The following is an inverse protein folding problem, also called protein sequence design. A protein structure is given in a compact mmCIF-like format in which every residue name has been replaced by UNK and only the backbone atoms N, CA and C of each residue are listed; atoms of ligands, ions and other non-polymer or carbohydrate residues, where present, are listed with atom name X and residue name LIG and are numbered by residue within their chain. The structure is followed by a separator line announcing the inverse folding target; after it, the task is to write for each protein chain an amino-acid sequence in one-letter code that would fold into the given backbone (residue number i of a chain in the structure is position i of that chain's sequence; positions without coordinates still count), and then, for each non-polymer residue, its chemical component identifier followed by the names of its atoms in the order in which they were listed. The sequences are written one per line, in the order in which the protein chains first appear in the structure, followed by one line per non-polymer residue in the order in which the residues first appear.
data_IF_443853561043
#
_entry.id   IF_443853561043
#
_cell.length_a   1.000
_cell.length_b   1.000
_cell.length_c   1.000
_cell.angle_alpha   90.00
_cell.angle_beta   90.00
_cell.angle_gamma   90.00
#
_symmetry.space_group_name_H-M   'P 1'
#
loop_
_entity.id
_entity.type
_entity.pdbx_description
1 polymer ?
#
# COMPACT_ATOMS: atom_id res chain seq x y z
N UNK A 1 28.58 -37.46 -36.54
CA UNK A 1 27.15 -37.51 -36.14
C UNK A 1 26.99 -37.24 -34.48
N UNK A 2 27.22 -37.99 -33.75
CA UNK A 2 27.02 -37.46 -32.11
C UNK A 2 27.68 -35.79 -32.00
N UNK A 3 28.41 -35.85 -31.99
CA UNK A 3 29.26 -33.93 -32.27
C UNK A 3 27.81 -33.41 -32.36
N UNK A 4 26.97 -33.46 -33.67
CA UNK A 4 26.39 -32.53 -34.14
C UNK A 4 25.14 -32.79 -33.60
N UNK A 5 24.60 -33.86 -32.84
CA UNK A 5 23.54 -33.89 -31.63
C UNK A 5 23.74 -33.18 -30.30
N UNK A 6 25.07 -33.59 -29.90
CA UNK A 6 25.53 -32.65 -28.81
C UNK A 6 25.72 -31.32 -28.96
N UNK A 7 25.93 -30.57 -29.98
CA UNK A 7 25.95 -29.19 -30.42
C UNK A 7 24.79 -28.84 -29.99
N UNK A 8 23.78 -29.27 -30.67
CA UNK A 8 22.42 -28.96 -30.72
C UNK A 8 21.71 -29.28 -29.95
N UNK A 9 22.28 -30.02 -28.48
CA UNK A 9 21.50 -30.06 -27.34
C UNK A 9 21.75 -29.06 -26.71
N UNK A 10 22.97 -28.68 -26.63
CA UNK A 10 23.91 -27.40 -26.05
C UNK A 10 23.13 -26.33 -26.47
N UNK A 11 22.88 -25.56 -27.54
CA UNK A 11 22.11 -24.63 -28.52
C UNK A 11 20.75 -24.39 -27.95
N UNK A 12 19.96 -25.68 -27.86
CA UNK A 12 18.34 -25.93 -26.89
C UNK A 12 18.85 -25.08 -25.80
N UNK A 13 19.66 -26.06 -24.92
CA UNK A 13 19.82 -25.36 -23.61
C UNK A 13 19.92 -24.35 -23.39
N UNK A 14 20.97 -23.52 -23.68
CA UNK A 14 21.51 -21.54 -23.95
C UNK A 14 19.89 -20.82 -24.75
N UNK A 15 19.34 -21.35 -25.24
CA UNK A 15 18.13 -20.90 -25.99
C UNK A 15 17.03 -20.89 -24.72
N UNK A 16 16.61 -22.05 -24.17
CA UNK A 16 15.37 -22.25 -23.27
C UNK A 16 16.48 -21.44 -21.77
N UNK A 17 17.33 -21.49 -21.45
CA UNK A 17 18.03 -20.42 -20.52
C UNK A 17 17.93 -19.06 -20.57
N UNK A 18 18.14 -18.33 -21.94
CA UNK A 18 17.83 -16.64 -22.17
C UNK A 18 16.16 -17.14 -22.69
N UNK A 19 15.68 -17.52 -23.13
CA UNK A 19 14.24 -17.52 -22.54
C UNK A 19 13.85 -17.64 -21.32
N UNK A 20 13.93 -17.95 -20.39
CA UNK A 20 13.24 -18.19 -19.14
C UNK A 20 14.07 -16.67 -18.21
N UNK A 21 15.45 -16.23 -18.83
CA UNK A 21 16.21 -15.12 -18.09
C UNK A 21 15.09 -13.74 -18.69
N UNK A 22 15.40 -14.07 -19.50
CA UNK A 22 13.85 -12.62 -20.44
C UNK A 22 12.71 -12.65 -19.85
N UNK A 23 12.03 -13.83 -19.50
CA UNK A 23 10.40 -13.51 -18.91
C UNK A 23 10.71 -13.60 -17.63
N UNK A 24 11.61 -14.07 -16.72
CA UNK A 24 11.50 -13.78 -15.41
C UNK A 24 12.21 -12.00 -15.42
N UNK A 25 13.32 -11.14 -16.03
CA UNK A 25 13.39 -10.10 -15.94
C UNK A 25 12.13 -9.45 -16.19
N UNK A 26 11.63 -9.72 -17.28
CA UNK A 26 10.24 -9.00 -17.42
C UNK A 26 9.08 -8.84 -16.59
N UNK A 27 9.25 -10.14 -15.62
CA UNK A 27 8.23 -9.94 -14.76
C UNK A 27 8.41 -8.94 -13.75
N UNK A 28 9.73 -9.00 -13.34
CA UNK A 28 10.48 -8.70 -12.44
C UNK A 28 10.60 -6.82 -12.77
N UNK A 29 10.39 -6.75 -13.88
CA UNK A 29 10.94 -5.15 -13.93
C UNK A 29 9.39 -4.67 -13.84
N UNK A 30 7.92 -5.56 -14.34
CA UNK A 30 6.87 -5.38 -14.59
C UNK A 30 6.36 -4.51 -12.78
N UNK A 31 6.71 -5.83 -12.05
CA UNK A 31 6.18 -5.41 -10.39
C UNK A 31 6.62 -4.03 -9.87
N UNK A 32 8.19 -4.37 -10.36
CA UNK A 32 9.18 -2.91 -10.07
C UNK A 32 8.23 -1.63 -10.07
N UNK A 33 7.32 -1.34 -11.78
CA UNK A 33 6.91 -0.20 -12.22
C UNK A 33 5.74 -0.24 -11.78
N UNK A 34 4.81 -1.02 -11.50
CA UNK A 34 2.97 -1.38 -10.66
C UNK A 34 3.91 -0.44 -9.23
N UNK A 35 4.97 -1.26 -8.51
CA UNK A 35 5.50 -0.80 -7.23
C UNK A 35 5.70 0.95 -7.56
N UNK A 36 6.12 1.56 -8.09
CA UNK A 36 6.50 2.57 -8.26
C UNK A 36 5.00 2.96 -8.30
N UNK A 37 4.45 3.23 -8.95
CA UNK A 37 2.72 3.80 -9.21
C UNK A 37 1.97 3.89 -7.74
N UNK A 38 2.37 2.92 -6.82
CA UNK A 38 1.22 2.78 -5.47
C UNK A 38 1.89 3.31 -4.81
N UNK A 39 3.39 3.13 -4.67
CA UNK A 39 4.31 4.11 -3.51
C UNK A 39 3.90 5.45 -3.01
N UNK A 40 3.53 6.00 -4.45
CA UNK A 40 3.22 7.55 -3.97
C UNK A 40 1.64 7.47 -3.67
N UNK A 41 0.77 6.55 -3.58
CA UNK A 41 -0.24 6.95 -3.53
C UNK A 41 -0.73 6.70 -1.99
N UNK A 42 -0.05 5.92 -1.09
CA UNK A 42 0.67 5.05 -0.22
C UNK A 42 1.17 6.62 0.84
N UNK A 43 1.85 6.96 0.12
CA UNK A 43 2.40 8.23 0.86
C UNK A 43 1.64 8.87 1.00
N UNK A 44 1.18 9.50 0.17
CA UNK A 44 0.05 10.53 -0.15
C UNK A 44 -1.24 10.00 1.40
N UNK A 45 -1.86 8.91 1.18
CA UNK A 45 -2.52 8.15 2.32
C UNK A 45 -1.94 8.93 4.10
N UNK A 46 -0.64 8.24 3.85
CA UNK A 46 -0.31 8.49 5.47
C UNK A 46 -0.48 9.94 5.62
N UNK A 47 0.19 10.55 4.55
CA UNK A 47 0.29 12.10 4.88
C UNK A 47 -1.16 13.01 4.80
N UNK A 48 -2.09 12.62 4.62
CA UNK A 48 -3.54 12.48 4.88
C UNK A 48 -4.26 12.65 6.55
N UNK A 49 -2.95 11.85 6.93
CA UNK A 49 -4.06 11.27 8.25
C UNK A 49 -3.93 12.08 9.00
N UNK A 50 -2.76 13.18 9.53
CA UNK A 50 -2.83 13.60 10.44
C UNK A 50 -4.06 14.22 10.25
N UNK A 51 -4.25 15.16 9.11
CA UNK A 51 -4.90 16.36 9.27
C UNK A 51 -6.62 15.51 9.25
N UNK A 52 -6.65 14.65 9.14
CA UNK A 52 -7.99 13.48 9.67
C UNK A 52 -8.06 13.66 10.88
N UNK A 53 -7.00 13.37 11.74
CA UNK A 53 -6.99 12.88 13.16
C UNK A 53 -7.00 14.32 13.69
N UNK A 54 -6.59 15.10 13.51
CA UNK A 54 -6.62 16.73 13.99
C UNK A 54 -8.01 17.27 13.92
N UNK A 55 -8.60 16.93 12.87
CA UNK A 55 -10.19 17.26 12.39
C UNK A 55 -11.50 16.56 13.44
N UNK A 56 -11.16 15.33 13.56
CA UNK A 56 -11.70 14.28 13.97
C UNK A 56 -11.64 14.19 15.91
N UNK A 57 -10.51 15.01 16.22
CA UNK A 57 -10.43 14.85 17.95
C UNK A 57 -10.86 16.11 18.08
N UNK A 58 -11.15 17.07 17.21
CA UNK A 58 -12.69 17.86 17.88
C UNK A 58 -13.85 17.38 18.69
N UNK A 59 -14.39 16.82 17.26
CA UNK A 59 -15.26 16.49 17.65
C UNK A 59 -15.40 15.06 18.10
N UNK A 60 -14.69 13.70 18.02
CA UNK A 60 -14.61 12.72 18.46
C UNK A 60 -13.61 12.46 19.50
N UNK A 61 -14.04 13.19 20.55
CA UNK A 61 -13.06 12.99 22.10
C UNK A 61 -12.73 12.34 22.51
N UNK A 62 -13.75 10.81 22.67
CA UNK A 62 -14.10 10.06 23.59
C UNK A 62 -13.36 8.42 22.81
N UNK A 63 -12.55 8.75 21.72
CA UNK A 63 -11.99 8.05 20.71
C UNK A 63 -10.59 7.58 20.78
N UNK A 64 -9.92 8.63 21.82
CA UNK A 64 -8.31 8.67 22.27
C UNK A 64 -7.93 7.33 21.70
N UNK A 65 -8.08 6.01 22.40
CA UNK A 65 -7.32 4.74 22.00
C UNK A 65 -7.04 4.61 20.44
N UNK A 66 -8.48 5.29 19.49
CA UNK A 66 -8.55 4.47 18.16
C UNK A 66 -7.61 5.50 17.64
N UNK A 67 -7.80 6.95 17.93
CA UNK A 67 -6.75 7.89 17.20
C UNK A 67 -5.15 7.63 17.71
N UNK A 68 -4.87 6.83 18.73
CA UNK A 68 -3.69 6.65 19.32
C UNK A 68 -2.68 5.14 18.40
N UNK A 69 -3.96 4.45 18.33
CA UNK A 69 -3.32 3.40 17.19
C UNK A 69 -3.51 3.50 15.95
N UNK A 70 -4.16 4.73 15.03
CA UNK A 70 -4.00 5.13 13.81
C UNK A 70 -2.62 5.70 13.86
N UNK A 71 -2.28 6.35 14.98
CA UNK A 71 -1.19 7.35 14.75
C UNK A 71 0.49 6.01 14.92
N UNK A 72 0.25 5.36 15.66
CA UNK A 72 0.88 4.19 16.07
C UNK A 72 1.51 3.22 14.34
N UNK A 73 0.28 2.97 13.37
CA UNK A 73 0.19 2.37 12.55
C UNK A 73 0.86 3.09 11.43
N UNK A 74 0.56 4.53 11.58
CA UNK A 74 1.36 5.62 10.50
C UNK A 74 2.65 5.73 10.74
N UNK A 75 2.98 5.61 11.99
CA UNK A 75 5.03 5.40 11.89
C UNK A 75 5.09 4.43 11.93
N UNK A 76 4.43 3.67 11.99
CA UNK A 76 5.27 1.79 11.55
C UNK A 76 5.62 2.01 9.64
N UNK A 77 4.46 2.44 9.38
CA UNK A 77 3.92 2.43 8.02
C UNK A 77 5.34 3.30 7.55
N UNK A 78 5.22 4.56 7.83
CA UNK A 78 6.67 5.29 7.46
C UNK A 78 8.05 4.96 8.36
N UNK A 79 7.93 3.68 8.69
CA UNK A 79 9.29 3.26 9.12
C UNK A 79 9.38 2.13 8.16
N UNK A 80 8.83 1.49 7.43
CA UNK A 80 8.60 0.07 6.51
C UNK A 80 9.75 0.55 5.56
N UNK A 81 10.12 -0.44 5.31
CA UNK A 81 11.66 -0.46 4.10
C UNK A 81 11.10 -1.14 2.98
N UNK A 82 10.96 -1.97 3.35
CA UNK A 82 10.74 -3.73 2.25
C UNK A 82 9.33 -3.08 1.59
N UNK A 83 8.84 -4.07 0.76
CA UNK A 83 7.36 -4.29 -0.16
C UNK A 83 6.93 -4.50 0.94
N UNK A 84 7.02 -5.63 1.34
CA UNK A 84 6.42 -6.42 2.17
C UNK A 84 5.88 -5.80 3.59
N UNK A 85 6.55 -5.16 4.29
CA UNK A 85 6.39 -4.51 5.67
C UNK A 85 6.15 -3.16 5.06
N UNK A 86 5.97 -2.51 3.89
CA UNK A 86 4.60 -1.60 3.45
C UNK A 86 3.41 -2.20 3.42
N UNK A 87 3.55 -2.98 2.89
CA UNK A 87 1.83 -3.85 2.68
C UNK A 87 1.21 -4.38 3.60
N UNK A 88 2.12 -4.46 4.97
CA UNK A 88 1.42 -5.10 6.04
C UNK A 88 0.93 -4.33 6.93
N UNK A 89 1.89 -2.94 7.13
CA UNK A 89 1.59 -1.71 7.78
C UNK A 89 0.42 -0.58 7.18
N UNK A 90 -0.05 -1.09 5.90
CA UNK A 90 -1.20 -0.86 5.08
C UNK A 90 -2.23 -1.67 5.45
N UNK A 91 -2.40 -2.68 5.45
CA UNK A 91 -3.34 -3.52 6.09
C UNK A 91 -3.79 -3.05 7.29
N UNK A 92 -2.58 -3.36 8.50
CA UNK A 92 -3.23 -2.75 9.53
C UNK A 92 -3.76 -1.43 9.35
N UNK A 93 -3.17 -0.42 9.15
CA UNK A 93 -3.85 1.11 8.56
C UNK A 93 -5.17 0.77 8.47
N UNK A 94 -5.44 0.12 7.25
CA UNK A 94 -6.61 -0.04 6.86
C UNK A 94 -7.60 -0.55 7.28
N UNK A 95 -7.31 -1.76 8.72
CA UNK A 95 -8.40 -1.87 9.41
C UNK A 95 -8.60 -1.36 10.62
N UNK A 96 -7.92 -0.15 10.77
CA UNK A 96 -8.40 1.34 11.95
C UNK A 96 -8.95 2.01 11.55
N UNK A 97 -9.23 2.02 10.15
CA UNK A 97 -9.39 3.18 9.15
C UNK A 97 -10.81 3.16 9.41
N UNK A 98 -11.23 1.53 9.00
CA UNK A 98 -12.30 0.58 8.34
C UNK A 98 -12.83 1.37 9.99
N UNK A 99 -12.51 0.97 11.34
CA UNK A 99 -13.11 0.94 12.80
C UNK A 99 -13.58 2.47 12.69
N UNK A 100 -12.52 3.55 12.35
CA UNK A 100 -12.50 4.70 12.19
C UNK A 100 -13.55 5.35 11.56
N UNK A 101 -14.30 4.79 10.28
CA UNK A 101 -15.41 5.39 9.65
C UNK A 101 -16.57 4.58 10.08
N UNK A 102 -17.08 3.88 10.53
CA UNK A 102 -17.99 2.95 11.50
C UNK A 102 -18.22 3.63 12.70
N UNK A 103 -17.05 4.67 13.48
CA UNK A 103 -17.57 5.37 14.73
C UNK A 103 -17.85 6.29 14.17
N UNK A 104 -17.17 7.06 13.36
CA UNK A 104 -17.62 8.35 12.67
C UNK A 104 -18.81 8.31 12.48
N UNK A 105 -19.58 7.39 11.77
CA UNK A 105 -21.05 7.39 11.53
C UNK A 105 -22.05 7.73 12.90
N UNK A 106 -21.07 7.63 14.00
CA UNK A 106 -22.09 8.09 15.09
C UNK A 106 -22.04 9.33 15.57
N UNK A 107 -21.40 10.20 14.78
CA UNK A 107 -21.18 11.82 14.71
C UNK A 107 -21.59 12.32 13.43
N UNK A 108 -22.48 13.07 13.59
CA UNK A 108 -23.10 13.73 12.39
C UNK A 108 -22.13 15.10 11.97
N UNK A 109 -21.76 15.69 12.84
CA UNK A 109 -20.84 16.48 12.93
C UNK A 109 -19.82 16.52 12.02
N UNK A 110 -19.30 15.30 11.63
CA UNK A 110 -18.05 15.03 10.83
C UNK A 110 -18.73 14.59 9.51
N UNK A 111 -19.72 14.09 9.43
CA UNK A 111 -20.65 13.86 7.66
C UNK A 111 -21.18 15.12 7.27
N UNK A 112 -21.10 16.47 8.00
CA UNK A 112 -21.25 18.20 7.43
C UNK A 112 -20.32 18.54 7.33
N UNK A 113 -18.89 18.16 8.03
CA UNK A 113 -17.60 18.93 7.58
C UNK A 113 -17.21 18.62 6.22
N UNK A 114 -16.99 19.47 4.64
CA UNK A 114 -16.55 19.37 3.72
C UNK A 114 -15.23 18.62 3.61
N UNK A 115 -14.59 19.13 4.62
CA UNK A 115 -12.96 19.16 4.72
C UNK A 115 -13.29 17.72 5.23
N UNK A 116 -13.51 17.26 6.21
CA UNK A 116 -13.50 16.21 6.32
C UNK A 116 -13.87 14.80 5.38
N UNK A 117 -14.95 15.05 5.13
CA UNK A 117 -15.37 14.17 3.97
C UNK A 117 -14.53 14.49 2.51
N UNK A 118 -13.74 15.45 2.08
CA UNK A 118 -12.70 15.05 1.05
C UNK A 118 -11.23 14.12 1.62
N UNK A 119 -11.20 14.17 2.71
CA UNK A 119 -9.94 13.68 3.82
C UNK A 119 -10.35 11.88 3.64
N UNK A 120 -11.52 11.67 4.04
CA UNK A 120 -12.23 10.44 3.89
C UNK A 120 -12.28 9.79 2.67
N UNK A 121 -12.41 10.76 1.58
CA UNK A 121 -12.79 9.75 0.12
C UNK A 121 -11.24 9.74 -0.27
N UNK A 122 -10.46 10.95 -0.12
CA UNK A 122 -8.82 10.63 -0.19
C UNK A 122 -8.53 9.44 0.21
N UNK A 123 -8.79 8.95 1.36
CA UNK A 123 -7.89 7.88 2.21
C UNK A 123 -8.98 6.55 1.27
N UNK A 124 -9.76 6.46 1.22
CA UNK A 124 -10.81 5.78 0.77
C UNK A 124 -10.71 5.34 -0.83
N UNK A 125 -10.41 5.92 -1.55
CA UNK A 125 -10.25 6.43 -3.02
C UNK A 125 -8.61 5.74 -3.19
N UNK A 126 -8.13 5.43 -2.16
CA UNK A 126 -6.76 4.80 -2.12
C UNK A 126 -6.72 3.80 -2.26
N UNK A 127 -7.69 2.57 -2.11
CA UNK A 127 -8.30 1.15 -1.94
C UNK A 127 -8.37 0.92 -3.24
#
# INVERSE_FOLDING_TARGET
MIEWIVIGLIVLVVLIAVYFYNHLTGLNNQAQADWELIDPLLQQRLDTIPNLIAMAKRVMTQETDLFTGIAKAREGALKAKSVSDKLESDQQLSGLLASFYARAEAYPQMRSNESMQMAMETLSGIE
#
